data_IF_062509573741
#
_entry.id   IF_062509573741
#
_cell.length_a   1.000
_cell.length_b   1.000
_cell.length_c   1.000
_cell.angle_alpha   90.00
_cell.angle_beta   90.00
_cell.angle_gamma   90.00
#
_symmetry.space_group_name_H-M   'P 1'
#
loop_
_entity.id
_entity.type
_entity.pdbx_description
1 polymer ?
#
# COMPACT_ATOMS: atom_id res chain seq x y z
N UNK A 1 -1.72 -30.98 36.21
CA UNK A 1 -1.09 -29.66 36.53
C UNK A 1 -0.75 -29.75 37.80
N UNK A 2 -1.89 -29.59 38.66
CA UNK A 2 -1.87 -29.91 40.27
C UNK A 2 -0.50 -30.66 41.08
N UNK A 3 -0.36 -31.76 40.40
CA UNK A 3 0.54 -32.47 41.03
C UNK A 3 2.26 -32.27 40.48
N UNK A 4 2.17 -31.66 39.28
CA UNK A 4 3.26 -31.27 39.21
C UNK A 4 3.83 -29.80 39.92
N UNK A 5 3.10 -29.22 40.23
CA UNK A 5 3.05 -28.02 41.09
C UNK A 5 3.43 -28.42 42.54
N UNK A 6 2.85 -29.55 42.95
CA UNK A 6 3.04 -29.90 44.38
C UNK A 6 4.37 -30.71 44.42
N UNK A 7 4.68 -31.44 43.26
CA UNK A 7 6.09 -31.52 43.43
C UNK A 7 7.33 -30.93 43.49
N UNK A 8 7.09 -30.35 42.60
CA UNK A 8 7.79 -28.70 42.47
C UNK A 8 8.30 -27.82 44.47
N UNK A 9 7.02 -27.78 44.74
CA UNK A 9 7.35 -27.13 45.93
C UNK A 9 7.83 -27.71 47.07
N UNK A 10 7.92 -29.10 47.14
CA UNK A 10 8.37 -30.19 47.93
C UNK A 10 9.77 -29.94 47.56
N UNK A 11 10.01 -29.91 46.56
CA UNK A 11 11.46 -30.12 45.92
C UNK A 11 12.34 -28.88 46.40
N UNK A 12 11.51 -28.09 46.37
CA UNK A 12 12.04 -26.75 46.62
C UNK A 12 12.32 -26.36 48.08
N UNK A 13 11.32 -27.20 48.90
CA UNK A 13 11.32 -26.92 50.13
C UNK A 13 12.44 -27.94 50.67
N UNK A 14 12.63 -29.21 50.12
CA UNK A 14 13.95 -29.84 50.25
C UNK A 14 15.17 -29.42 49.98
N UNK A 15 15.38 -28.35 48.97
CA UNK A 15 16.53 -28.02 48.26
C UNK A 15 16.43 -26.83 49.79
N UNK A 16 15.60 -26.15 50.17
CA UNK A 16 16.43 -24.93 51.35
C UNK A 16 16.36 -25.82 52.85
N UNK A 17 16.25 -26.75 53.04
CA UNK A 17 16.50 -27.58 54.11
C UNK A 17 17.98 -28.18 53.73
N UNK A 18 18.29 -28.55 52.43
CA UNK A 18 19.63 -28.97 52.16
C UNK A 18 20.40 -27.59 52.82
N UNK A 19 20.29 -26.65 51.86
CA UNK A 19 20.78 -25.26 52.02
C UNK A 19 21.33 -25.04 53.10
N UNK A 20 20.49 -25.01 54.61
CA UNK A 20 21.14 -24.55 55.19
C UNK A 20 22.02 -25.44 56.65
N UNK A 21 22.13 -26.50 56.10
CA UNK A 21 23.08 -27.88 56.19
C UNK A 21 24.84 -27.87 56.05
N UNK A 22 24.65 -26.98 54.69
CA UNK A 22 25.91 -27.16 53.59
C UNK A 22 26.96 -26.00 54.47
N UNK A 23 28.45 -25.99 55.03
CA UNK A 23 29.36 -24.95 55.27
C UNK A 23 29.54 -24.04 53.77
N UNK A 24 29.55 -22.51 54.24
CA UNK A 24 29.54 -21.35 53.59
C UNK A 24 30.51 -21.68 52.47
N UNK A 25 31.76 -22.59 52.43
CA UNK A 25 32.64 -22.59 50.97
C UNK A 25 31.65 -23.38 50.21
N UNK A 26 30.71 -24.33 50.48
CA UNK A 26 29.98 -24.97 49.63
C UNK A 26 29.11 -24.42 48.88
N UNK A 27 28.20 -23.14 49.78
CA UNK A 27 27.02 -22.46 49.34
C UNK A 27 27.25 -21.55 48.01
N UNK A 28 28.59 -20.93 49.01
CA UNK A 28 29.21 -20.15 47.41
C UNK A 28 29.88 -21.00 46.14
N UNK A 29 30.33 -22.11 45.96
CA UNK A 29 30.85 -22.82 44.84
C UNK A 29 29.59 -22.80 44.43
N UNK A 30 28.43 -24.16 44.91
CA UNK A 30 27.40 -23.61 44.28
C UNK A 30 26.73 -22.45 43.26
N UNK A 31 26.26 -21.17 43.91
CA UNK A 31 26.61 -20.44 43.69
C UNK A 31 26.80 -19.70 42.19
N UNK A 32 28.24 -19.82 42.41
CA UNK A 32 29.22 -19.41 41.37
C UNK A 32 29.29 -20.03 40.19
N UNK A 33 29.11 -21.54 40.08
CA UNK A 33 28.59 -22.46 39.39
C UNK A 33 27.47 -22.56 38.27
N UNK A 34 26.38 -21.97 39.33
CA UNK A 34 24.81 -21.56 38.21
C UNK A 34 25.22 -20.41 37.70
N UNK A 35 26.25 -19.42 38.52
CA UNK A 35 26.48 -18.30 37.83
C UNK A 35 26.93 -17.75 36.66
N UNK A 36 28.08 -19.31 36.77
CA UNK A 36 28.68 -19.19 35.49
C UNK A 36 28.01 -19.96 34.16
N UNK A 37 26.98 -20.69 34.48
CA UNK A 37 26.28 -21.54 33.69
C UNK A 37 25.22 -20.72 32.82
N UNK A 38 24.54 -19.42 33.71
CA UNK A 38 24.21 -18.80 33.44
C UNK A 38 24.93 -17.43 31.96
N UNK A 39 25.99 -16.98 32.46
CA UNK A 39 26.72 -16.27 31.72
C UNK A 39 27.14 -17.01 30.42
N UNK A 40 27.57 -18.42 30.43
CA UNK A 40 27.61 -19.14 29.00
C UNK A 40 26.71 -19.17 29.11
N UNK A 41 25.42 -19.38 28.73
CA UNK A 41 24.36 -19.54 27.93
C UNK A 41 24.48 -18.53 27.60
N UNK A 42 24.30 -17.34 28.43
CA UNK A 42 24.16 -15.45 27.79
C UNK A 42 25.23 -15.38 26.36
N UNK A 43 26.22 -15.68 26.20
CA UNK A 43 27.67 -15.73 25.71
C UNK A 43 27.31 -16.41 24.82
N UNK A 44 26.61 -17.55 24.82
CA UNK A 44 26.45 -18.36 23.60
C UNK A 44 25.35 -17.72 22.89
N UNK A 45 24.07 -17.69 23.66
CA UNK A 45 22.94 -16.37 22.86
C UNK A 45 23.37 -15.35 22.12
N UNK A 46 24.36 -14.57 23.09
CA UNK A 46 25.20 -13.08 21.88
C UNK A 46 26.04 -13.65 21.13
N UNK A 47 26.55 -14.58 21.32
CA UNK A 47 27.48 -15.28 20.02
C UNK A 47 26.58 -15.96 18.76
N UNK A 48 25.41 -16.58 19.19
CA UNK A 48 24.43 -17.06 18.09
C UNK A 48 23.92 -15.92 17.40
N UNK A 49 23.54 -15.04 18.12
CA UNK A 49 22.63 -14.42 17.67
C UNK A 49 23.50 -13.03 16.65
N UNK A 50 24.65 -12.75 17.24
CA UNK A 50 26.11 -12.19 16.80
C UNK A 50 26.06 -12.80 15.12
N UNK A 51 26.54 -14.15 15.06
CA UNK A 51 26.95 -14.72 14.17
C UNK A 51 25.49 -14.96 13.08
N UNK A 52 24.41 -14.95 13.96
CA UNK A 52 23.18 -14.82 12.35
C UNK A 52 22.97 -13.53 11.56
N UNK A 53 23.62 -12.50 12.83
CA UNK A 53 23.06 -11.42 12.11
C UNK A 53 24.26 -11.37 11.22
N UNK A 54 25.50 -11.82 11.62
CA UNK A 54 26.61 -11.78 10.94
C UNK A 54 26.15 -12.01 8.86
N UNK A 55 25.58 -13.33 8.87
CA UNK A 55 25.68 -13.98 8.02
C UNK A 55 24.06 -13.47 7.33
N UNK A 56 23.50 -12.85 7.85
CA UNK A 56 22.44 -11.95 7.37
C UNK A 56 22.90 -10.50 6.83
N UNK A 57 23.99 -10.48 7.23
CA UNK A 57 24.49 -9.11 6.38
C UNK A 57 25.78 -9.58 5.04
N UNK A 58 26.81 -10.77 5.38
CA UNK A 58 27.25 -11.62 4.37
C UNK A 58 26.28 -11.75 3.38
N UNK A 59 25.25 -12.52 3.67
CA UNK A 59 24.43 -13.04 2.46
C UNK A 59 23.14 -11.61 1.49
N UNK A 60 23.12 -10.62 2.25
CA UNK A 60 22.77 -9.27 2.01
C UNK A 60 23.72 -8.79 0.82
N UNK A 61 24.76 -8.49 1.38
CA UNK A 61 26.10 -8.32 0.06
C UNK A 61 26.01 -8.66 -0.77
N UNK A 62 25.91 -9.97 -0.70
CA UNK A 62 26.33 -10.98 -1.54
C UNK A 62 25.13 -11.15 -2.94
N UNK A 63 23.86 -10.74 -2.10
CA UNK A 63 22.52 -10.63 -3.18
C UNK A 63 22.51 -9.72 -3.57
N UNK A 64 23.11 -8.49 -2.73
CA UNK A 64 22.85 -6.94 -3.45
C UNK A 64 24.20 -7.18 -4.70
N UNK A 65 24.97 -7.62 -4.58
CA UNK A 65 26.41 -7.42 -5.84
C UNK A 65 25.77 -8.52 -6.83
N UNK A 66 25.00 -9.26 -6.36
CA UNK A 66 24.12 -10.07 -7.96
C UNK A 66 23.18 -9.76 -8.53
N UNK A 67 22.33 -8.85 -7.86
CA UNK A 67 21.30 -8.03 -8.47
C UNK A 67 21.66 -6.90 -9.08
N UNK A 68 22.82 -6.13 -8.78
CA UNK A 68 23.33 -5.24 -9.18
C UNK A 68 24.27 -5.45 -10.98
N UNK A 69 24.81 -6.58 -10.34
CA UNK A 69 25.81 -6.56 -11.60
C UNK A 69 25.62 -7.77 -12.63
N UNK A 70 24.27 -8.69 -12.10
CA UNK A 70 24.08 -9.78 -12.65
C UNK A 70 22.62 -9.20 -13.23
N UNK A 71 21.92 -8.40 -12.93
CA UNK A 71 20.54 -8.34 -13.46
C UNK A 71 20.11 -6.55 -13.42
N UNK A 72 20.52 -5.67 -12.94
CA UNK A 72 20.40 -4.21 -12.71
C UNK A 72 21.25 -3.89 -13.87
N UNK A 73 22.38 -3.99 -14.20
CA UNK A 73 23.85 -3.19 -14.75
C UNK A 73 23.50 -4.28 -16.07
N UNK A 74 23.27 -5.39 -16.84
CA UNK A 74 23.02 -6.13 -17.93
C UNK A 74 21.28 -5.65 -18.52
N UNK A 75 20.63 -5.15 -17.28
CA UNK A 75 19.39 -4.70 -17.86
C UNK A 75 19.31 -3.52 -18.05
N UNK A 76 20.23 -2.00 -17.90
CA UNK A 76 20.40 -0.81 -18.15
C UNK A 76 21.46 -1.08 -19.50
N UNK A 77 22.32 -1.87 -19.61
CA UNK A 77 23.05 -1.36 -20.77
C UNK A 77 22.80 -1.82 -22.43
N UNK A 78 22.20 -3.09 -21.84
CA UNK A 78 21.59 -4.32 -23.29
C UNK A 78 19.85 -4.44 -23.11
N UNK A 79 18.96 -3.74 -22.06
CA UNK A 79 17.77 -3.59 -22.07
C UNK A 79 17.16 -4.92 -22.03
N UNK A 80 18.17 -6.28 -21.87
CA UNK A 80 17.86 -7.62 -21.74
C UNK A 80 17.91 -8.05 -20.66
N UNK A 81 16.76 -9.28 -20.05
CA UNK A 81 17.55 -9.88 -18.58
C UNK A 81 18.06 -10.84 -19.24
N UNK A 82 19.33 -11.43 -19.16
CA UNK A 82 19.70 -12.76 -19.64
C UNK A 82 19.38 -13.91 -19.04
N UNK A 83 18.68 -15.00 -19.79
CA UNK A 83 17.93 -15.65 -19.23
C UNK A 83 18.97 -16.67 -18.18
N UNK A 84 20.28 -16.77 -19.11
CA UNK A 84 21.18 -17.80 -18.58
C UNK A 84 21.70 -16.99 -17.42
N UNK A 85 22.00 -15.88 -17.26
CA UNK A 85 22.19 -15.56 -15.74
C UNK A 85 21.36 -15.73 -14.49
N UNK A 86 20.03 -15.97 -14.84
CA UNK A 86 19.47 -16.28 -13.48
C UNK A 86 19.33 -18.04 -13.14
N UNK A 87 20.20 -18.56 -13.48
CA UNK A 87 20.66 -20.08 -13.62
C UNK A 87 21.60 -20.31 -12.63
N UNK A 88 22.26 -18.60 -12.48
CA UNK A 88 23.32 -18.55 -11.37
C UNK A 88 22.92 -17.88 -10.54
N UNK A 89 21.67 -17.31 -9.94
CA UNK A 89 21.06 -16.80 -8.62
C UNK A 89 21.79 -18.10 -7.58
N UNK A 90 22.15 -17.23 -6.25
CA UNK A 90 22.97 -17.46 -5.35
C UNK A 90 21.10 -18.73 -4.53
N UNK A 91 20.71 -19.39 -5.56
CA UNK A 91 19.70 -20.42 -5.12
C UNK A 91 19.57 -21.08 -3.85
N UNK A 92 20.70 -21.89 -3.69
CA UNK A 92 21.55 -22.80 -2.35
C UNK A 92 21.28 -21.94 -1.55
N UNK A 93 21.47 -20.65 -1.50
CA UNK A 93 20.93 -20.13 -0.22
C UNK A 93 19.16 -19.53 0.30
N UNK A 94 18.94 -19.65 -0.69
CA UNK A 94 17.47 -19.43 -0.81
C UNK A 94 16.64 -20.60 0.17
N UNK A 95 16.88 -22.00 0.57
CA UNK A 95 16.60 -22.98 1.01
C UNK A 95 16.13 -22.45 2.59
N UNK A 96 16.56 -21.41 3.20
CA UNK A 96 16.42 -21.20 4.58
C UNK A 96 15.68 -20.18 4.73
N UNK A 97 14.14 -19.88 5.10
CA UNK A 97 13.12 -19.16 4.87
C UNK A 97 13.38 -17.57 5.33
N UNK A 98 14.41 -17.11 6.17
CA UNK A 98 14.61 -16.04 6.69
C UNK A 98 16.03 -15.56 4.93
N UNK A 99 16.52 -16.42 4.88
CA UNK A 99 17.37 -15.53 3.51
C UNK A 99 16.02 -15.28 2.15
N UNK A 100 15.59 -16.23 2.23
CA UNK A 100 14.43 -16.07 1.63
C UNK A 100 13.37 -14.89 1.29
N UNK A 101 13.14 -14.06 2.77
CA UNK A 101 12.45 -13.11 2.86
C UNK A 101 13.24 -11.99 3.18
N UNK A 102 14.67 -12.15 2.96
CA UNK A 102 15.59 -10.78 2.94
C UNK A 102 15.70 -10.62 1.43
N UNK A 103 16.11 -11.68 0.86
CA UNK A 103 16.03 -11.24 -0.64
C UNK A 103 14.67 -10.66 -1.47
N UNK A 104 13.48 -11.01 -1.02
CA UNK A 104 12.15 -10.51 -1.36
C UNK A 104 12.05 -9.09 -0.93
N UNK A 105 12.70 -8.91 0.08
CA UNK A 105 12.87 -7.60 0.82
C UNK A 105 13.57 -6.56 -0.37
N UNK A 106 14.82 -6.64 -0.76
CA UNK A 106 15.87 -6.24 -1.65
C UNK A 106 14.83 -6.32 -2.65
N UNK A 107 14.69 -6.94 -3.39
CA UNK A 107 13.71 -6.95 -4.64
C UNK A 107 12.56 -5.68 -4.94
N UNK A 108 11.96 -5.96 -3.87
CA UNK A 108 11.01 -4.61 -3.53
C UNK A 108 11.57 -3.43 -3.30
N UNK A 109 12.49 -3.27 -2.32
CA UNK A 109 13.66 -1.89 -2.46
C UNK A 109 14.17 -1.47 -3.25
N UNK A 110 14.41 -2.32 -4.34
CA UNK A 110 15.06 -1.98 -5.74
C UNK A 110 14.07 -1.44 -6.50
N UNK A 111 12.85 -2.50 -6.65
CA UNK A 111 11.60 -2.07 -7.33
C UNK A 111 11.23 -0.29 -6.98
N UNK A 112 11.20 -0.52 -5.87
CA UNK A 112 10.71 0.95 -5.24
C UNK A 112 11.83 2.15 -5.82
N UNK A 113 13.20 1.73 -5.97
CA UNK A 113 14.24 2.93 -6.01
C UNK A 113 13.82 3.02 -7.48
N UNK A 114 13.35 2.32 -8.26
CA UNK A 114 13.94 2.33 -9.72
C UNK A 114 12.70 2.93 -10.67
N UNK A 115 12.71 3.68 -11.36
CA UNK A 115 11.89 3.93 -12.30
C UNK A 115 12.27 3.37 -13.96
N UNK A 116 10.96 3.04 -14.83
CA UNK A 116 11.49 2.85 -16.21
C UNK A 116 11.28 1.28 -16.28
N UNK A 117 12.49 0.38 -16.90
CA UNK A 117 11.97 -0.75 -17.14
C UNK A 117 12.48 -2.17 -16.40
N UNK A 118 13.06 -1.45 -15.42
CA UNK A 118 13.74 -1.96 -14.21
C UNK A 118 13.12 -2.66 -13.26
N UNK A 119 11.78 -2.01 -12.56
CA UNK A 119 10.70 -2.57 -12.06
C UNK A 119 9.75 -3.81 -12.55
N UNK A 120 9.86 -3.90 -13.93
CA UNK A 120 9.30 -5.03 -14.51
C UNK A 120 10.30 -6.18 -15.23
N UNK A 121 11.13 -5.68 -15.10
CA UNK A 121 12.77 -6.90 -14.86
C UNK A 121 12.73 -7.59 -13.37
N UNK A 122 12.75 -6.86 -12.43
CA UNK A 122 12.59 -7.70 -11.11
C UNK A 122 11.42 -8.28 -10.73
N UNK A 123 10.75 -7.92 -11.40
CA UNK A 123 8.83 -8.31 -11.58
C UNK A 123 9.58 -9.98 -12.05
N UNK A 124 10.45 -9.75 -13.32
CA UNK A 124 10.57 -11.43 -13.77
C UNK A 124 11.31 -12.25 -12.99
N UNK A 125 12.02 -11.40 -12.46
CA UNK A 125 12.90 -12.39 -11.32
C UNK A 125 12.29 -13.05 -10.78
N UNK A 126 11.51 -12.03 -10.09
CA UNK A 126 10.80 -13.21 -8.88
C UNK A 126 9.82 -13.91 -9.25
N UNK A 127 9.41 -13.51 -10.57
CA UNK A 127 8.35 -14.63 -10.78
C UNK A 127 9.22 -15.97 -11.56
N UNK A 128 10.42 -15.79 -12.19
CA UNK A 128 11.00 -16.82 -12.75
C UNK A 128 11.90 -17.60 -11.31
N UNK A 129 12.13 -16.85 -10.43
CA UNK A 129 12.70 -17.99 -9.09
C UNK A 129 11.21 -18.54 -8.52
N UNK A 130 10.28 -18.17 -8.79
CA UNK A 130 9.08 -19.07 -7.91
C UNK A 130 8.52 -18.42 -6.45
N UNK A 131 9.04 -17.04 -6.44
CA UNK A 131 9.13 -16.78 -4.94
C UNK A 131 7.95 -16.29 -4.79
N UNK A 132 6.81 -15.88 -5.62
CA UNK A 132 5.87 -15.51 -5.49
C UNK A 132 4.84 -17.08 -5.21
N UNK A 133 5.16 -17.95 -5.06
CA UNK A 133 4.29 -18.94 -4.68
C UNK A 133 4.09 -19.23 -3.11
N UNK A 134 4.72 -19.18 -2.15
CA UNK A 134 4.31 -18.62 -0.97
C UNK A 134 3.85 -17.34 -0.55
N UNK A 135 3.60 -16.39 -1.35
CA UNK A 135 2.69 -15.35 -1.10
C UNK A 135 1.41 -15.74 -1.72
N UNK A 136 1.45 -15.85 -2.48
CA UNK A 136 0.00 -16.60 -3.46
C UNK A 136 -0.56 -17.78 -2.45
N UNK A 137 0.07 -18.64 -2.00
CA UNK A 137 -0.43 -19.48 -0.71
C UNK A 137 -1.45 -18.82 0.11
N UNK A 138 -0.19 -17.47 0.58
CA UNK A 138 -0.45 -17.04 2.08
C UNK A 138 -1.89 -16.14 2.08
N UNK A 139 -2.34 -15.59 0.70
CA UNK A 139 -3.29 -14.88 0.60
C UNK A 139 -4.85 -15.79 1.22
N UNK A 140 -4.58 -16.82 1.00
CA UNK A 140 -5.54 -18.09 1.37
C UNK A 140 -5.91 -18.60 3.11
N UNK A 141 -4.73 -17.35 3.58
CA UNK A 141 -4.53 -18.35 4.99
C UNK A 141 -5.96 -17.78 5.41
N UNK A 142 -6.34 -18.37 6.95
CA UNK A 142 -7.36 -17.57 7.57
C UNK A 142 -6.95 -16.43 8.75
N UNK A 143 -5.36 -16.81 8.50
CA UNK A 143 -4.33 -15.42 10.13
C UNK A 143 -4.12 -14.34 9.00
N UNK A 144 -4.93 -13.17 9.28
CA UNK A 144 -4.85 -11.78 8.53
C UNK A 144 -3.28 -11.07 8.73
N UNK A 145 -2.84 -11.20 9.35
CA UNK A 145 -1.61 -11.09 9.34
C UNK A 145 -0.71 -11.48 8.27
N UNK A 146 -0.84 -13.02 7.70
CA UNK A 146 0.22 -13.53 6.50
C UNK A 146 -0.90 -13.03 5.55
N UNK A 147 -1.59 -13.25 5.10
CA UNK A 147 -2.66 -11.89 3.83
C UNK A 147 -2.39 -10.52 4.15
N UNK A 148 -2.15 -10.22 5.23
CA UNK A 148 -1.65 -8.14 4.83
C UNK A 148 -0.11 -8.81 4.45
N UNK A 149 0.71 -9.46 5.00
CA UNK A 149 2.30 -9.66 4.42
C UNK A 149 1.99 -9.96 3.06
N UNK A 150 1.52 -10.91 2.64
CA UNK A 150 1.09 -11.25 0.98
C UNK A 150 1.07 -10.81 -0.05
N UNK A 151 -0.20 -9.86 0.34
CA UNK A 151 -1.07 -8.72 -0.29
C UNK A 151 0.15 -7.44 -0.40
N UNK A 152 1.27 -6.81 0.68
CA UNK A 152 2.00 -6.29 0.30
C UNK A 152 3.08 -7.06 -0.15
N UNK A 153 4.01 -7.91 -0.66
CA UNK A 153 4.64 -8.55 -0.83
C UNK A 153 4.18 -9.02 -2.93
N UNK A 154 2.47 -9.01 -2.89
CA UNK A 154 2.51 -9.11 -4.29
C UNK A 154 2.34 -7.74 -4.80
N UNK A 155 1.42 -7.05 -4.27
CA UNK A 155 1.73 -5.81 -5.09
C UNK A 155 3.25 -4.89 -4.76
N UNK A 156 4.36 -5.35 -3.93
CA UNK A 156 5.39 -4.43 -4.17
C UNK A 156 5.95 -5.30 -5.23
N UNK A 157 5.48 -6.12 -5.65
CA UNK A 157 6.12 -6.91 -6.80
C UNK A 157 5.92 -6.74 -7.93
N UNK A 158 4.32 -6.01 -8.27
CA UNK A 158 3.24 -5.58 -9.13
C UNK A 158 2.65 -7.32 -9.69
N UNK A 159 2.80 -8.02 -8.61
CA UNK A 159 1.85 -9.42 -9.39
C UNK A 159 0.05 -9.44 -9.45
N UNK A 160 -0.35 -9.27 -10.22
CA UNK A 160 -1.90 -9.91 -10.40
C UNK A 160 -2.04 -10.53 -9.60
N UNK A 161 -3.19 -10.78 -8.89
CA UNK A 161 -4.25 -11.84 -7.68
C UNK A 161 -5.31 -11.56 -8.77
N UNK A 162 -6.07 -12.69 -9.05
CA UNK A 162 -7.29 -13.02 -9.16
C UNK A 162 -8.25 -11.83 -8.92
N UNK A 163 -9.25 -11.34 -10.11
CA UNK A 163 -10.05 -10.45 -9.46
C UNK A 163 -11.24 -10.82 -8.59
N UNK A 164 -11.91 -12.01 -9.01
CA UNK A 164 -12.78 -11.86 -8.03
C UNK A 164 -12.06 -12.39 -6.51
N UNK A 165 -11.37 -12.93 -6.79
CA UNK A 165 -10.16 -13.30 -5.20
C UNK A 165 -10.12 -11.62 -4.32
N UNK A 166 -9.79 -11.19 -5.13
CA UNK A 166 -9.01 -9.62 -4.55
C UNK A 166 -10.29 -8.77 -4.05
N UNK A 167 -11.46 -8.50 -4.98
CA UNK A 167 -12.48 -8.35 -5.16
C UNK A 167 -13.18 -8.55 -3.42
N UNK A 168 -13.04 -10.17 -2.92
CA UNK A 168 -13.87 -10.62 -1.87
C UNK A 168 -12.97 -10.15 -0.58
N UNK A 169 -11.64 -9.31 -0.80
CA UNK A 169 -10.65 -9.29 0.50
C UNK A 169 -10.87 -7.18 0.45
N UNK A 170 -11.15 -7.05 -0.24
CA UNK A 170 -11.98 -5.18 -0.77
C UNK A 170 -13.01 -5.06 0.08
N UNK A 171 -13.80 -5.99 1.19
CA UNK A 171 -14.49 -6.29 1.32
C UNK A 171 -14.66 -6.60 3.12
N UNK A 172 -12.93 -6.93 3.22
CA UNK A 172 -12.70 -7.57 4.31
C UNK A 172 -12.92 -6.47 5.61
N UNK A 173 -13.59 -7.29 6.77
CA UNK A 173 -14.29 -6.77 7.77
C UNK A 173 -12.27 -6.12 8.79
N UNK A 174 -11.54 -6.72 8.27
CA UNK A 174 -9.95 -5.84 8.87
C UNK A 174 -9.71 -5.06 8.09
N UNK A 175 -9.85 -3.58 8.43
CA UNK A 175 -9.55 -2.25 7.61
C UNK A 175 -8.51 -2.54 7.09
N UNK A 176 -7.50 -2.88 7.95
CA UNK A 176 -5.61 -2.47 6.97
C UNK A 176 -5.72 -4.26 5.79
N UNK A 177 -6.41 -5.20 6.11
CA UNK A 177 -6.51 -6.01 5.09
C UNK A 177 -7.53 -5.82 3.81
N UNK A 178 -8.49 -4.78 4.17
CA UNK A 178 -9.13 -4.07 3.20
C UNK A 178 -8.51 -2.70 2.13
N UNK A 179 -8.05 -2.05 2.83
CA UNK A 179 -6.75 -1.33 2.44
C UNK A 179 -6.05 -1.72 1.63
N UNK A 180 -5.48 -2.72 1.94
CA UNK A 180 -3.81 -3.20 1.30
C UNK A 180 -4.73 -4.26 -0.45
N UNK A 181 -5.48 -4.58 0.07
CA UNK A 181 -6.63 -5.06 -0.85
C UNK A 181 -6.61 -4.49 -2.36
N UNK A 182 -7.28 -2.95 -1.50
CA UNK A 182 -8.07 -2.08 -2.37
C UNK A 182 -6.55 -1.22 -3.37
N UNK A 183 -5.50 -0.85 -2.50
CA UNK A 183 -4.53 -1.25 -2.98
C UNK A 183 -4.14 -1.31 -4.19
N UNK A 184 -3.78 -2.75 -3.53
CA UNK A 184 -3.25 -3.81 -4.78
C UNK A 184 -4.05 -4.01 -6.02
N UNK A 185 -5.47 -3.73 -5.80
CA UNK A 185 -6.41 -3.24 -7.06
C UNK A 185 -5.92 -2.00 -8.11
N UNK A 186 -6.26 -0.61 -7.44
CA UNK A 186 -5.20 0.12 -8.06
C UNK A 186 -4.17 0.21 -8.37
N UNK A 187 -2.75 -0.64 -7.96
CA UNK A 187 -1.81 -0.84 -8.15
C UNK A 187 -1.53 -1.96 -9.76
N UNK A 188 -2.08 -2.83 -9.69
CA UNK A 188 -2.15 -3.93 -10.37
C UNK A 188 -2.87 -4.34 -11.28
N UNK A 189 -4.19 -3.95 -11.14
CA UNK A 189 -5.21 -4.91 -11.85
C UNK A 189 -5.29 -4.37 -13.26
N UNK A 190 -5.32 -5.26 -14.12
CA UNK A 190 -5.19 -4.92 -15.52
C UNK A 190 -5.82 -4.15 -16.07
N UNK A 191 -7.50 -4.10 -15.75
CA UNK A 191 -8.53 -3.44 -16.16
C UNK A 191 -9.23 -3.06 -14.73
N UNK A 192 -10.40 -2.16 -14.59
CA UNK A 192 -11.63 -1.60 -13.81
C UNK A 192 -10.44 -1.57 -12.27
N UNK A 193 -9.42 -0.76 -12.39
CA UNK A 193 -8.78 -0.70 -10.66
C UNK A 193 -9.67 -0.27 -9.84
N UNK A 194 -10.67 0.64 -10.01
CA UNK A 194 -11.61 1.53 -8.75
C UNK A 194 -13.06 0.13 -8.55
N UNK A 195 -12.77 -1.10 -9.60
CA UNK A 195 -14.74 -1.27 -9.32
C UNK A 195 -15.04 -1.80 -8.02
N UNK A 196 -13.73 -1.96 -6.74
CA UNK A 196 -14.02 -1.53 -5.57
C UNK A 196 -15.02 -0.97 -4.94
N UNK A 197 -14.91 0.39 -5.33
CA UNK A 197 -15.83 1.86 -5.00
C UNK A 197 -17.37 1.43 -5.41
N UNK A 198 -18.10 0.15 -5.96
CA UNK A 198 -19.25 0.34 -6.78
C UNK A 198 -20.13 -0.56 -5.67
N UNK A 199 -19.53 -0.31 -3.77
CA UNK A 199 -20.16 -0.20 -3.15
C UNK A 199 -20.90 0.97 -2.57
N UNK A 200 -22.52 1.09 -2.19
CA UNK A 200 -23.31 2.74 -2.17
C UNK A 200 -22.47 3.41 -0.57
N UNK A 201 -22.76 2.22 0.35
CA UNK A 201 -22.21 2.91 1.64
C UNK A 201 -20.74 2.88 2.41
N UNK A 202 -19.49 2.89 1.05
CA UNK A 202 -18.16 3.14 1.07
C UNK A 202 -17.87 4.61 1.69
N UNK A 203 -17.31 4.28 3.04
CA UNK A 203 -16.30 5.34 3.36
C UNK A 203 -15.13 5.62 2.76
N UNK A 204 -14.72 6.81 2.07
CA UNK A 204 -13.22 6.64 1.40
C UNK A 204 -12.32 7.66 2.96
N UNK A 205 -11.76 7.35 3.66
CA UNK A 205 -11.22 8.36 4.34
C UNK A 205 -10.30 9.29 3.70
N UNK A 206 -9.76 10.55 3.99
CA UNK A 206 -8.97 11.31 3.47
C UNK A 206 -7.97 11.06 2.80
N UNK A 207 -6.91 10.35 4.07
CA UNK A 207 -5.60 9.85 3.48
C UNK A 207 -5.97 8.92 2.39
N UNK A 208 -6.73 7.64 2.21
CA UNK A 208 -7.07 6.91 1.52
C UNK A 208 -7.49 7.34 -0.13
N UNK A 209 -7.94 8.14 -0.23
CA UNK A 209 -8.26 8.86 -1.16
C UNK A 209 -7.16 9.86 -2.16
N UNK A 210 -5.75 10.40 -0.87
CA UNK A 210 -5.28 10.59 -1.58
C UNK A 210 -4.12 9.65 -2.12
N UNK A 211 -3.97 8.80 -1.52
CA UNK A 211 -3.20 7.49 -1.78
C UNK A 211 -3.44 6.93 -2.94
N UNK A 212 -5.21 6.94 -2.87
CA UNK A 212 -6.00 6.15 -4.39
C UNK A 212 -5.24 7.20 -5.67
N UNK A 213 -5.38 8.13 -5.28
CA UNK A 213 -5.37 9.07 -6.13
C UNK A 213 -4.04 9.21 -6.99
N UNK A 214 -3.02 8.95 -6.11
CA UNK A 214 -1.48 8.86 -6.16
C UNK A 214 -0.98 7.96 -7.40
N UNK A 215 -1.56 6.66 -6.91
CA UNK A 215 -1.86 5.43 -7.41
C UNK A 215 -1.67 5.67 -8.63
N UNK A 216 -3.46 5.90 -8.90
CA UNK A 216 -4.15 6.37 -9.95
C UNK A 216 -3.50 7.61 -11.22
N UNK A 217 -2.79 8.12 -10.69
CA UNK A 217 -1.56 9.31 -11.26
C UNK A 217 -0.61 8.50 -12.17
N UNK A 218 0.02 7.72 -11.52
CA UNK A 218 1.44 6.90 -11.79
C UNK A 218 0.75 5.77 -12.76
N UNK A 219 -0.23 5.45 -12.86
CA UNK A 219 -0.37 4.64 -13.83
C UNK A 219 -0.95 4.62 -15.12
N UNK A 220 -0.05 4.50 -15.94
CA UNK A 220 0.39 5.04 -17.34
C UNK A 220 -0.37 3.52 -18.15
N UNK A 221 -0.84 2.58 -18.07
CA UNK A 221 -0.81 1.52 -18.55
C UNK A 221 -2.18 1.00 -18.87
N UNK A 222 -3.14 1.92 -18.08
CA UNK A 222 -4.84 1.64 -18.15
C UNK A 222 -5.68 2.98 -18.68
N UNK A 223 -6.62 3.15 -19.18
CA UNK A 223 -7.58 3.87 -19.91
C UNK A 223 -8.35 4.61 -17.83
N UNK A 224 -8.15 5.92 -18.59
CA UNK A 224 -8.79 6.64 -17.28
C UNK A 224 -9.62 6.12 -17.44
N UNK A 225 -10.40 5.84 -16.15
CA UNK A 225 -11.98 5.21 -16.08
C UNK A 225 -12.80 7.24 -15.94
N UNK A 226 -14.15 6.57 -16.74
CA UNK A 226 -15.30 7.63 -16.42
C UNK A 226 -15.64 7.91 -15.00
N UNK A 227 -15.19 9.04 -14.62
CA UNK A 227 -15.82 9.09 -13.00
C UNK A 227 -17.17 9.15 -12.26
N UNK A 228 -17.73 9.82 -13.66
CA UNK A 228 -19.22 10.19 -13.53
C UNK A 228 -20.54 9.26 -13.29
N UNK A 229 -19.86 7.71 -13.11
CA UNK A 229 -20.72 6.87 -13.07
C UNK A 229 -20.40 6.62 -10.54
N UNK A 230 -19.89 7.39 -10.54
CA UNK A 230 -19.95 7.56 -9.26
C UNK A 230 -20.25 8.89 -8.43
N UNK A 231 -20.51 10.01 -9.16
CA UNK A 231 -21.09 10.55 -8.60
C UNK A 231 -22.54 11.21 -9.09
N UNK A 232 -23.05 10.14 -7.97
CA UNK A 232 -24.61 10.08 -7.95
C UNK A 232 -25.19 9.92 -6.19
N UNK A 233 -26.09 10.49 -5.71
CA UNK A 233 -26.87 10.40 -4.40
C UNK A 233 -27.13 9.06 -3.63
N UNK A 234 -26.81 8.48 -4.73
CA UNK A 234 -26.80 6.54 -3.86
C UNK A 234 -25.47 6.60 -3.36
N UNK A 235 -24.61 7.25 -3.42
CA UNK A 235 -23.16 6.96 -3.03
C UNK A 235 -22.85 7.97 -1.88
N UNK A 236 -22.11 7.46 -1.07
CA UNK A 236 -21.22 7.71 0.05
C UNK A 236 -20.79 9.59 -0.39
N UNK A 237 -20.91 10.70 0.92
CA UNK A 237 -20.16 12.13 -0.09
C UNK A 237 -19.04 12.10 -0.48
N UNK A 238 -18.16 10.96 0.94
CA UNK A 238 -16.80 10.96 0.49
C UNK A 238 -16.46 10.79 -0.77
N UNK A 239 -16.91 9.61 -1.12
CA UNK A 239 -16.94 8.82 -2.32
C UNK A 239 -16.84 10.13 -3.94
N UNK A 240 -18.09 10.29 -3.69
CA UNK A 240 -18.70 11.42 -4.48
C UNK A 240 -17.77 12.79 -4.35
N UNK A 241 -17.13 13.40 -3.60
CA UNK A 241 -16.14 13.99 -3.50
C UNK A 241 -14.98 13.63 -3.89
N UNK A 242 -14.16 12.09 -4.00
CA UNK A 242 -12.83 11.52 -4.59
C UNK A 242 -13.21 11.49 -6.17
N UNK A 243 -14.75 11.21 -6.78
CA UNK A 243 -14.58 11.18 -7.54
C UNK A 243 -14.87 12.78 -8.73
N UNK A 244 -15.59 13.49 -7.92
CA UNK A 244 -15.22 14.63 -8.58
C UNK A 244 -13.73 15.65 -8.72
N UNK A 245 -13.17 15.17 -7.62
CA UNK A 245 -11.67 15.48 -7.67
C UNK A 245 -10.66 14.81 -8.85
N UNK A 246 -11.12 13.61 -8.77
CA UNK A 246 -10.42 13.17 -10.18
C UNK A 246 -11.29 13.26 -11.86
N UNK A 247 -12.44 13.79 -11.58
CA UNK A 247 -12.92 13.90 -12.86
C UNK A 247 -12.17 15.29 -13.14
N UNK A 248 -12.22 16.50 -12.20
CA UNK A 248 -11.41 17.25 -12.70
C UNK A 248 -10.85 17.64 -13.11
N UNK A 249 -9.86 16.81 -11.96
CA UNK A 249 -8.22 16.41 -12.38
C UNK A 249 -7.61 16.29 -13.94
N UNK A 250 -8.85 15.03 -14.49
CA UNK A 250 -8.38 14.63 -15.80
C UNK A 250 -9.52 15.15 -16.70
N UNK A 251 -10.13 16.65 -16.64
CA UNK A 251 -10.43 16.87 -17.12
C UNK A 251 -12.17 16.98 -17.81
N UNK A 252 -12.49 15.76 -17.06
CA UNK A 252 -13.92 14.84 -17.88
C UNK A 252 -14.82 15.72 -17.64
N UNK A 253 -15.44 16.10 -19.37
CA UNK A 253 -16.44 16.69 -19.66
C UNK A 253 -17.63 16.44 -19.37
N UNK A 254 -17.63 14.52 -19.86
CA UNK A 254 -18.83 13.91 -19.78
C UNK A 254 -19.63 13.62 -18.20
N UNK A 255 -18.61 14.60 -17.07
CA UNK A 255 -19.37 14.40 -15.60
C UNK A 255 -19.87 15.59 -15.72
N UNK A 256 -19.79 17.03 -16.09
CA UNK A 256 -20.73 18.11 -16.03
C UNK A 256 -22.06 18.13 -15.93
N UNK A 257 -23.36 17.30 -16.91
CA UNK A 257 -24.22 16.69 -16.61
C UNK A 257 -24.67 16.26 -15.42
N UNK A 258 -23.98 15.31 -15.04
CA UNK A 258 -24.04 14.71 -13.28
C UNK A 258 -23.77 15.99 -12.48
N UNK A 259 -23.25 16.33 -12.50
CA UNK A 259 -22.59 17.74 -11.46
C UNK A 259 -23.54 18.68 -11.79
N UNK A 260 -23.92 18.92 -12.98
CA UNK A 260 -25.22 20.06 -13.00
C UNK A 260 -27.11 19.19 -11.82
N UNK A 261 -27.17 18.16 -11.95
CA UNK A 261 -27.88 17.36 -11.35
C UNK A 261 -28.22 17.56 -10.08
N UNK A 262 -26.89 16.70 -9.83
CA UNK A 262 -26.15 16.72 -8.29
C UNK A 262 -26.59 18.10 -7.27
N UNK A 263 -25.85 19.43 -7.88
CA UNK A 263 -25.98 20.51 -7.40
C UNK A 263 -27.10 21.01 -6.39
N UNK A 264 -28.39 20.93 -6.61
CA UNK A 264 -29.51 21.41 -5.89
C UNK A 264 -29.65 20.24 -4.46
N UNK A 265 -29.45 19.41 -4.61
CA UNK A 265 -29.48 18.42 -3.92
C UNK A 265 -28.67 17.50 -3.04
N UNK A 266 -27.31 18.44 -2.92
CA UNK A 266 -26.54 17.85 -2.35
C UNK A 266 -26.25 18.62 -1.16
N UNK A 267 -25.88 18.23 -0.12
CA UNK A 267 -25.37 18.84 1.26
C UNK A 267 -24.50 19.62 1.01
N UNK A 268 -24.30 20.93 1.85
CA UNK A 268 -23.16 22.41 1.92
C UNK A 268 -22.08 21.75 1.43
N UNK A 269 -21.28 21.61 1.67
CA UNK A 269 -20.15 20.66 1.72
C UNK A 269 -19.85 20.23 0.34
N UNK A 270 -20.54 18.78 -0.04
CA UNK A 270 -20.44 18.75 -1.64
C UNK A 270 -21.11 19.57 -2.20
N UNK A 271 -22.13 20.42 -1.99
CA UNK A 271 -21.93 21.76 -2.89
C UNK A 271 -21.38 22.66 -3.18
N UNK A 272 -20.30 23.22 -2.12
CA UNK A 272 -19.51 23.73 -2.49
C UNK A 272 -18.53 23.02 -3.26
N UNK A 273 -17.90 21.60 -2.82
CA UNK A 273 -16.92 21.03 -3.49
C UNK A 273 -17.44 21.04 -4.77
N UNK A 274 -19.07 20.74 -5.82
CA UNK A 274 -19.45 20.86 -7.12
C UNK A 274 -19.31 21.68 -7.68
N UNK A 275 -19.62 22.79 -7.15
CA UNK A 275 -19.43 24.22 -7.41
C UNK A 275 -17.83 24.66 -7.97
N UNK A 276 -16.96 24.44 -7.24
CA UNK A 276 -15.67 24.70 -7.38
C UNK A 276 -15.13 23.63 -8.37
N UNK A 277 -15.68 22.45 -8.46
CA UNK A 277 -15.54 21.47 -9.58
C UNK A 277 -15.69 22.03 -11.22
N UNK A 278 -16.90 22.69 -11.15
CA UNK A 278 -18.02 23.39 -12.26
C UNK A 278 -16.78 24.60 -12.64
N UNK A 279 -16.27 25.88 -12.09
CA UNK A 279 -15.69 26.42 -11.88
C UNK A 279 -14.17 26.18 -12.75
N UNK A 280 -13.50 24.94 -12.09
CA UNK A 280 -12.13 24.62 -12.55
C UNK A 280 -12.19 23.68 -13.78
N UNK A 281 -13.51 23.50 -14.63
CA UNK A 281 -13.60 22.70 -15.51
C UNK A 281 -14.51 24.07 -16.69
N UNK A 282 -14.51 24.85 -15.75
CA UNK A 282 -15.36 26.20 -17.00
C UNK A 282 -16.24 25.79 -17.75
N UNK A 283 -17.40 25.72 -17.07
CA UNK A 283 -18.58 25.24 -17.29
C UNK A 283 -19.17 26.35 -17.36
N UNK A 284 -19.34 27.13 -18.93
CA UNK A 284 -20.29 27.97 -18.96
C UNK A 284 -21.98 28.12 -19.18
N UNK A 285 -22.37 26.77 -19.47
CA UNK A 285 -23.77 26.27 -19.03
C UNK A 285 -24.21 26.78 -17.62
N UNK A 286 -23.60 26.48 -15.91
CA UNK A 286 -23.63 26.28 -14.89
C UNK A 286 -23.88 27.72 -14.41
N UNK A 287 -23.05 28.98 -15.09
CA UNK A 287 -23.68 30.47 -15.08
C UNK A 287 -24.50 30.67 -14.55
N UNK A 288 -25.78 30.46 -15.19
CA UNK A 288 -27.16 31.18 -15.03
C UNK A 288 -27.70 30.33 -13.73
N UNK A 289 -27.34 29.56 -13.56
CA UNK A 289 -28.11 28.38 -12.39
C UNK A 289 -27.06 28.70 -11.12
N UNK A 290 -26.10 29.17 -11.20
CA UNK A 290 -24.86 29.55 -9.94
C UNK A 290 -25.47 31.02 -9.81
N UNK A 291 -25.42 31.72 -10.59
CA UNK A 291 -26.11 33.23 -10.38
C UNK A 291 -27.62 33.32 -9.80
N UNK A 292 -28.44 32.55 -9.93
CA UNK A 292 -29.67 31.77 -9.19
C UNK A 292 -29.82 31.21 -8.19
N UNK A 293 -28.89 30.38 -7.79
CA UNK A 293 -28.69 30.36 -6.12
C UNK A 293 -28.18 30.97 -5.60
N UNK A 294 -27.47 32.26 -5.83
CA UNK A 294 -26.45 32.74 -4.77
C UNK A 294 -26.91 33.78 -3.78
N UNK A 295 -28.57 33.98 -3.50
CA UNK A 295 -29.11 34.35 -2.97
C UNK A 295 -29.65 34.02 -1.53
N UNK A 296 -30.19 32.54 -2.74
CA UNK A 296 -30.84 31.94 -1.47
C UNK A 296 -29.81 30.78 -0.39
N UNK A 297 -28.22 30.85 -1.01
CA UNK A 297 -27.30 30.03 -0.22
C UNK A 297 -26.40 30.21 0.82
N UNK A 298 -26.06 29.77 1.66
CA UNK A 298 -24.77 29.75 2.48
C UNK A 298 -23.76 30.73 2.31
N UNK A 299 -23.41 31.81 3.50
CA UNK A 299 -22.30 32.77 2.81
C UNK A 299 -20.90 31.51 2.52
N UNK A 300 -20.48 30.24 2.46
CA UNK A 300 -19.53 29.31 2.08
C UNK A 300 -19.80 29.21 0.88
N UNK A 301 -21.17 28.61 0.52
CA UNK A 301 -21.52 28.30 -0.93
C UNK A 301 -21.29 29.72 -1.72
N UNK A 302 -21.76 30.96 -1.10
CA UNK A 302 -21.81 32.06 -2.36
C UNK A 302 -20.43 32.34 -2.15
N UNK A 303 -19.55 32.54 -1.48
CA UNK A 303 -18.00 32.81 -1.84
C UNK A 303 -17.20 31.28 -2.95
N UNK A 304 -17.57 29.96 -2.77
CA UNK A 304 -17.03 29.30 -3.77
C UNK A 304 -18.00 29.75 -5.23
N UNK A 305 -19.30 30.40 -5.29
CA UNK A 305 -20.11 30.60 -6.57
C UNK A 305 -19.45 31.67 -7.01
N UNK A 306 -19.03 32.76 -6.38
CA UNK A 306 -18.32 33.99 -6.80
C UNK A 306 -16.86 33.70 -8.08
N UNK A 307 -16.29 32.59 -6.72
CA UNK A 307 -14.91 31.90 -7.48
C UNK A 307 -15.40 31.40 -8.38
N UNK A 308 -16.09 30.05 -8.29
CA UNK A 308 -16.15 29.67 -9.92
C UNK A 308 -16.86 29.97 -10.90
N UNK A 309 -17.43 31.42 -11.35
CA UNK A 309 -18.31 32.40 -11.85
C UNK A 309 -16.69 32.79 -12.52
N UNK A 310 -15.58 33.91 -11.92
CA UNK A 310 -14.38 34.31 -11.83
C UNK A 310 -13.42 33.48 -13.11
N UNK A 311 -13.34 32.22 -12.60
CA UNK A 311 -12.87 31.20 -13.15
C UNK A 311 -13.29 31.02 -14.69
N UNK A 312 -14.62 30.77 -15.00
CA UNK A 312 -15.40 30.67 -16.31
C UNK A 312 -15.43 32.18 -16.95
N UNK A 313 -15.26 33.00 -16.34
CA UNK A 313 -14.94 34.36 -17.17
C UNK A 313 -14.12 34.67 -17.40
N UNK A 314 -12.38 34.29 -16.89
CA UNK A 314 -11.06 34.28 -16.97
C UNK A 314 -10.77 33.45 -18.24
N UNK A 315 -11.51 31.86 -18.75
CA UNK A 315 -11.07 31.76 -19.70
C UNK A 315 -12.28 32.06 -20.92
N UNK A 316 -13.62 32.19 -21.04
CA UNK A 316 -14.23 33.47 -22.03
C UNK A 316 -13.20 34.07 -22.37
N UNK A 317 -12.66 35.18 -21.83
CA UNK A 317 -11.71 36.54 -21.79
C UNK A 317 -10.34 36.01 -23.01
N UNK A 318 -9.84 34.73 -22.95
CA UNK A 318 -9.27 34.27 -23.51
C UNK A 318 -9.32 33.48 -24.85
N UNK A 319 -10.74 32.77 -25.06
CA UNK A 319 -11.20 32.56 -26.21
C UNK A 319 -11.70 33.99 -26.95
N UNK A 320 -11.73 34.81 -26.48
CA UNK A 320 -12.11 36.25 -27.58
C UNK A 320 -10.95 36.80 -27.95
N UNK A 321 -9.85 36.93 -27.44
CA UNK A 321 -8.22 37.36 -27.95
C UNK A 321 -7.65 36.63 -29.06
N UNK A 322 -8.10 35.07 -29.07
CA UNK A 322 -8.04 33.92 -30.16
C UNK A 322 -8.47 34.55 -31.74
N UNK A 323 -9.51 35.08 -31.34
CA UNK A 323 -10.43 35.26 -32.74
C UNK A 323 -9.92 37.07 -33.67
N UNK A 324 -9.51 37.66 -32.47
CA UNK A 324 -9.24 39.08 -33.07
C UNK A 324 -7.76 39.31 -33.60
N UNK A 325 -6.87 37.92 -33.90
CA UNK A 325 -5.81 37.79 -34.45
C UNK A 325 -5.83 36.93 -35.53
N UNK A 326 -6.81 36.54 -36.01
CA UNK A 326 -7.32 35.87 -37.54
C UNK A 326 -8.26 36.41 -38.14
N UNK A 327 -8.66 38.01 -38.45
CA UNK A 327 -8.76 39.06 -39.32
C UNK A 327 -8.35 39.99 -39.70
#
# INVERSE_FOLDING_TARGET
MMLCMMLYQRWLDDAARYWECFSLPVKIAMVTGVLALICAVAIYGWMMHRWRRQQTFIFREATDDWLVNQVIWPAVVYGIVPEKQLVHAPLFKYQHPEYKRLFIRQLMAYRKSFTGNIPAILRTVYLRLALHIEATAGLYSGKPGRVQASLRELSGMGVWIDGPFILRLTKSKNERTRWLARSHMVQCAPAHPLEFLEEPNEVLLPWQQFELSRMLMVREDIPVPLFEKWIDPRYHPTLISFALRLATHYQQRTAVKVMLRLLPVSVETLRIHIISCLGQLQVTEARPLLKGMYELETPACRTAILQAIDQINASNRQGHHGITILR
#
